data_IF_287669789632
#
_entry.id   IF_287669789632
#
_cell.length_a   1.000
_cell.length_b   1.000
_cell.length_c   1.000
_cell.angle_alpha   90.00
_cell.angle_beta   90.00
_cell.angle_gamma   90.00
#
_symmetry.space_group_name_H-M   'P 1'
#
loop_
_entity.id
_entity.type
_entity.pdbx_description
1 polymer ?
#
# COMPACT_ATOMS: atom_id res chain seq x y z
N UNK A 1 -0.39 2.02 17.75
CA UNK A 1 1.26 2.22 17.80
C UNK A 1 1.38 3.28 16.80
N UNK A 2 0.59 4.47 15.85
CA UNK A 2 0.58 4.74 15.04
C UNK A 2 0.78 6.56 14.68
N UNK A 3 2.13 7.09 15.49
CA UNK A 3 2.62 8.38 15.17
C UNK A 3 3.92 8.25 15.17
N UNK A 4 4.39 7.42 15.61
CA UNK A 4 5.73 7.50 16.32
C UNK A 4 6.58 7.56 14.82
N UNK A 5 6.00 6.96 13.58
CA UNK A 5 6.90 6.43 12.73
C UNK A 5 7.26 7.93 11.71
N UNK A 6 6.82 9.07 12.28
CA UNK A 6 6.90 10.42 11.54
C UNK A 6 7.63 10.92 12.44
N UNK A 7 8.36 10.83 13.23
CA UNK A 7 9.44 11.33 13.63
C UNK A 7 10.70 10.65 13.78
N UNK A 8 11.27 10.83 12.75
CA UNK A 8 12.95 10.44 13.10
C UNK A 8 13.80 11.13 13.65
N UNK A 9 14.27 10.80 14.83
CA UNK A 9 15.14 11.59 15.88
C UNK A 9 16.43 11.89 14.93
N UNK A 10 16.77 13.57 14.34
CA UNK A 10 18.03 13.63 14.13
C UNK A 10 19.10 13.83 15.02
N UNK A 11 19.94 12.27 15.15
CA UNK A 11 21.32 13.37 16.33
C UNK A 11 22.01 13.74 15.01
N UNK A 12 22.79 14.99 15.76
CA UNK A 12 23.89 16.22 14.74
C UNK A 12 24.76 15.43 15.46
N UNK A 13 25.91 15.73 13.94
CA UNK A 13 26.92 15.56 14.40
C UNK A 13 28.28 16.22 14.54
N UNK A 14 28.63 16.23 15.81
CA UNK A 14 29.98 17.86 16.28
C UNK A 14 31.32 17.01 16.31
N UNK A 15 31.99 18.51 15.94
CA UNK A 15 33.36 17.98 16.36
C UNK A 15 34.07 18.14 14.74
N UNK A 16 35.20 19.23 14.52
CA UNK A 16 36.02 19.53 13.68
C UNK A 16 37.16 18.92 14.55
N UNK A 17 38.32 18.81 13.29
CA UNK A 17 39.73 19.17 13.13
C UNK A 17 40.62 19.72 12.14
N UNK A 18 41.33 20.68 12.29
CA UNK A 18 42.28 20.80 11.10
C UNK A 18 43.78 20.57 10.99
N UNK A 19 44.21 19.97 9.92
CA UNK A 19 45.77 20.66 9.72
C UNK A 19 46.47 20.42 8.44
N UNK A 20 47.29 21.40 8.51
CA UNK A 20 48.12 22.11 7.12
C UNK A 20 48.86 21.04 6.27
N UNK A 21 48.71 21.78 5.18
CA UNK A 21 50.40 21.81 4.48
C UNK A 21 50.71 20.76 3.28
N UNK A 22 50.66 21.53 2.14
CA UNK A 22 51.52 21.54 0.76
C UNK A 22 52.56 21.03 0.36
N UNK A 23 52.88 20.61 -1.39
CA UNK A 23 52.82 21.31 -2.23
C UNK A 23 52.39 20.96 -3.35
N UNK A 24 51.88 21.66 -4.25
CA UNK A 24 51.76 20.77 -5.89
C UNK A 24 52.62 20.09 -6.64
N UNK A 25 52.41 19.69 -7.61
CA UNK A 25 52.75 19.45 -8.96
C UNK A 25 51.42 19.33 -10.00
N UNK A 26 51.66 20.66 -11.00
CA UNK A 26 50.81 20.55 -12.50
C UNK A 26 50.93 19.59 -13.32
N UNK A 27 50.33 18.75 -13.77
CA UNK A 27 50.42 18.02 -15.25
C UNK A 27 49.48 18.15 -15.82
N UNK A 28 49.64 18.69 -17.35
CA UNK A 28 48.57 18.99 -18.08
C UNK A 28 47.53 18.12 -18.92
N UNK A 29 46.43 18.32 -19.57
CA UNK A 29 45.39 17.83 -19.59
C UNK A 29 45.12 18.16 -21.28
N UNK A 30 45.87 17.07 -21.87
CA UNK A 30 46.07 17.14 -23.13
C UNK A 30 44.49 16.64 -24.16
N UNK A 31 43.65 17.24 -24.91
CA UNK A 31 42.71 17.18 -25.19
C UNK A 31 42.57 16.66 -26.73
N UNK A 32 42.91 15.19 -27.49
CA UNK A 32 42.44 14.62 -27.94
C UNK A 32 42.88 13.01 -28.20
N UNK A 33 41.69 12.43 -27.86
CA UNK A 33 41.93 11.10 -28.52
C UNK A 33 40.40 10.29 -28.40
N UNK A 34 39.69 10.05 -29.06
CA UNK A 34 38.16 9.83 -29.35
C UNK A 34 38.02 7.78 -29.80
N UNK A 35 38.21 6.89 -28.34
CA UNK A 35 37.86 5.70 -28.77
C UNK A 35 37.36 4.82 -27.64
N UNK A 36 36.11 4.20 -28.09
CA UNK A 36 35.41 2.89 -27.49
C UNK A 36 34.71 3.34 -26.57
N UNK A 37 33.68 3.49 -25.98
CA UNK A 37 32.21 2.82 -25.06
C UNK A 37 32.21 1.87 -24.90
N UNK A 38 32.51 0.91 -23.67
CA UNK A 38 32.87 -0.35 -23.51
C UNK A 38 31.62 -1.48 -23.39
N UNK A 39 29.91 -0.66 -23.61
CA UNK A 39 29.10 -1.09 -23.33
C UNK A 39 27.94 -1.18 -24.64
N UNK A 40 28.69 -1.62 -25.59
CA UNK A 40 28.01 -1.87 -27.11
C UNK A 40 27.44 -3.32 -26.94
N UNK A 41 26.57 -3.89 -26.27
CA UNK A 41 25.92 -4.90 -26.79
C UNK A 41 26.17 -6.55 -27.15
N UNK A 42 25.69 -7.86 -25.97
CA UNK A 42 25.39 -8.59 -26.42
C UNK A 42 24.26 -9.12 -26.21
N UNK A 43 23.72 -8.87 -27.31
CA UNK A 43 21.98 -9.68 -27.31
C UNK A 43 22.47 -11.29 -28.15
N UNK A 44 22.28 -11.89 -26.87
CA UNK A 44 21.64 -13.45 -27.64
C UNK A 44 21.10 -14.73 -26.45
N UNK A 45 20.12 -14.69 -26.07
CA UNK A 45 19.18 -15.77 -25.86
C UNK A 45 19.41 -16.63 -24.88
N UNK A 46 18.26 -16.84 -23.85
CA UNK A 46 18.03 -17.78 -23.43
C UNK A 46 16.52 -17.85 -22.95
N UNK A 47 15.80 -18.63 -23.56
CA UNK A 47 14.12 -19.04 -23.60
C UNK A 47 13.62 -19.83 -22.33
N UNK A 48 13.35 -19.38 -21.60
CA UNK A 48 12.20 -20.11 -20.59
C UNK A 48 11.56 -19.15 -19.89
N UNK A 49 10.27 -19.39 -20.46
CA UNK A 49 9.08 -19.17 -20.21
C UNK A 49 8.62 -18.98 -18.95
N UNK A 50 8.87 -18.08 -18.57
CA UNK A 50 7.71 -17.82 -17.22
C UNK A 50 7.38 -16.03 -17.46
N UNK A 51 6.69 -15.68 -19.10
CA UNK A 51 6.46 -14.11 -19.32
C UNK A 51 5.34 -13.79 -18.85
N UNK A 52 5.14 -13.06 -17.84
CA UNK A 52 3.63 -12.03 -17.46
C UNK A 52 4.70 -10.88 -19.03
N UNK A 53 3.68 -10.61 -19.48
CA UNK A 53 3.91 -9.15 -20.92
C UNK A 53 4.40 -8.48 -19.71
N UNK A 54 5.03 -8.17 -20.45
CA UNK A 54 5.61 -5.95 -19.79
C UNK A 54 5.07 -5.47 -20.07
N UNK A 55 3.42 -5.74 -19.59
CA UNK A 55 2.75 -3.89 -19.29
C UNK A 55 3.53 -2.82 -19.81
N UNK A 56 2.92 -2.25 -20.82
CA UNK A 56 3.42 -0.86 -21.66
C UNK A 56 3.96 0.04 -20.43
N UNK A 57 5.01 1.03 -19.51
CA UNK A 57 5.40 1.87 -19.65
C UNK A 57 4.48 2.98 -19.28
N UNK A 58 3.64 3.14 -19.19
CA UNK A 58 2.79 4.11 -18.93
C UNK A 58 1.70 4.12 -18.11
N UNK A 59 1.49 2.88 -17.25
CA UNK A 59 0.51 2.44 -16.36
C UNK A 59 1.18 2.97 -14.90
N UNK A 60 0.35 4.26 -14.44
CA UNK A 60 0.50 4.56 -13.29
C UNK A 60 0.30 3.61 -12.05
N UNK A 61 1.00 3.11 -11.83
CA UNK A 61 0.67 1.33 -10.72
C UNK A 61 1.32 1.20 -9.45
N UNK A 62 0.81 0.80 -8.23
CA UNK A 62 1.24 -0.31 -7.33
C UNK A 62 1.49 -1.53 -8.08
N UNK A 63 3.02 -1.81 -7.78
CA UNK A 63 3.47 -2.73 -8.25
C UNK A 63 4.32 -3.79 -7.36
N UNK A 64 3.88 -5.01 -7.15
CA UNK A 64 5.14 -5.93 -6.57
C UNK A 64 5.36 -7.28 -7.70
N UNK A 65 6.63 -7.73 -7.44
CA UNK A 65 7.39 -8.72 -8.23
C UNK A 65 8.39 -9.42 -7.46
N UNK A 66 7.65 -10.71 -7.26
CA UNK A 66 8.29 -12.21 -6.98
C UNK A 66 8.92 -11.80 -5.46
N UNK A 67 7.64 -11.24 -4.45
CA UNK A 67 7.72 -10.96 -3.09
C UNK A 67 8.14 -12.58 -2.53
N UNK A 68 9.15 -12.53 -1.77
CA UNK A 68 9.32 -13.81 -0.51
C UNK A 68 9.76 -13.34 0.48
N UNK A 69 9.35 -14.74 1.59
CA UNK A 69 9.31 -14.23 2.96
C UNK A 69 9.58 -15.21 3.95
N UNK A 70 10.16 -15.27 4.85
CA UNK A 70 10.84 -16.43 5.71
C UNK A 70 10.92 -15.87 7.19
N UNK A 71 10.34 -16.59 7.77
CA UNK A 71 10.30 -16.77 8.93
C UNK A 71 10.66 -18.51 9.97
N UNK A 72 11.89 -17.74 10.91
CA UNK A 72 12.37 -19.23 11.80
C UNK A 72 12.69 -20.59 10.51
N UNK A 73 13.43 -19.92 9.40
CA UNK A 73 13.52 -20.72 8.15
C UNK A 73 12.08 -21.46 7.41
N UNK A 74 10.71 -21.08 7.78
CA UNK A 74 9.96 -21.51 7.17
C UNK A 74 9.67 -20.66 5.97
N UNK A 75 8.95 -20.94 4.63
CA UNK A 75 9.02 -19.67 3.61
C UNK A 75 7.56 -19.91 3.33
N UNK A 76 6.98 -18.55 3.66
CA UNK A 76 5.44 -18.10 3.98
C UNK A 76 4.83 -17.50 2.94
N UNK A 77 6.07 -16.81 1.71
CA UNK A 77 5.56 -16.50 0.57
C UNK A 77 6.89 -16.84 -0.28
N UNK A 78 6.35 -17.09 -1.45
CA UNK A 78 7.19 -17.68 -2.40
C UNK A 78 7.29 -17.30 -4.04
N UNK A 79 7.42 -15.82 -3.80
CA UNK A 79 7.34 -15.17 -5.38
C UNK A 79 5.95 -15.10 -5.56
N UNK A 80 5.22 -14.05 -4.80
CA UNK A 80 4.20 -13.27 -5.04
C UNK A 80 4.19 -12.00 -6.06
N UNK A 81 4.12 -12.11 -6.76
CA UNK A 81 3.74 -10.75 -7.82
C UNK A 81 2.16 -10.58 -7.69
N UNK A 82 2.34 -9.00 -8.09
CA UNK A 82 0.72 -8.60 -7.89
C UNK A 82 0.88 -6.87 -8.41
N UNK A 83 0.12 -6.56 -8.95
CA UNK A 83 -0.31 -4.90 -9.19
C UNK A 83 -1.28 -4.21 -9.06
N UNK A 84 -2.08 -2.86 -8.73
CA UNK A 84 -2.74 -1.95 -8.16
C UNK A 84 -2.68 -1.12 -9.53
N UNK A 85 -4.07 -0.60 -10.01
CA UNK A 85 -3.73 0.41 -10.79
C UNK A 85 -4.46 1.14 -10.58
N UNK A 86 -4.78 2.87 -10.69
CA UNK A 86 -5.74 3.73 -9.71
C UNK A 86 -6.91 3.82 -10.53
N UNK A 87 -7.34 3.79 -9.52
CA UNK A 87 -9.19 3.72 -9.56
C UNK A 87 -9.40 2.10 -9.73
N UNK A 88 -8.86 1.44 -9.32
CA UNK A 88 -9.39 -0.08 -9.62
C UNK A 88 -9.31 -0.58 -7.73
N UNK A 89 -10.04 -1.34 -7.68
CA UNK A 89 -10.20 -2.24 -6.24
C UNK A 89 -9.80 -3.51 -6.67
N UNK A 90 -8.70 -4.20 -5.69
CA UNK A 90 -7.93 -5.50 -5.80
C UNK A 90 -8.02 -6.27 -4.69
N UNK A 91 -8.43 -7.85 -5.07
CA UNK A 91 -8.18 -8.11 -3.42
C UNK A 91 -7.75 -9.03 -3.31
N UNK A 92 -6.72 -9.46 -2.57
CA UNK A 92 -6.03 -10.43 -1.97
C UNK A 92 -6.07 -11.56 -1.48
N UNK A 93 -6.61 -12.57 -1.82
CA UNK A 93 -7.60 -13.42 -0.78
C UNK A 93 -6.63 -14.52 -0.92
N UNK A 94 -7.49 -15.64 -0.20
CA UNK A 94 -7.24 -17.11 -0.26
C UNK A 94 -7.27 -17.80 1.25
N UNK A 95 -6.44 -18.97 1.61
CA UNK A 95 -6.73 -19.51 3.16
C UNK A 95 -6.23 -19.03 3.78
N UNK A 96 -6.75 -18.85 4.82
CA UNK A 96 -6.00 -18.41 6.53
C UNK A 96 -4.22 -18.72 6.81
N UNK A 97 -3.31 -18.05 6.54
CA UNK A 97 -1.91 -18.98 7.03
C UNK A 97 -1.30 -18.92 5.36
N UNK A 98 -1.86 -18.35 4.50
CA UNK A 98 -1.61 -18.55 2.71
C UNK A 98 -0.20 -17.35 2.49
N UNK A 99 -0.40 -16.54 3.30
CA UNK A 99 0.33 -15.40 2.94
C UNK A 99 0.35 -14.17 3.21
N UNK A 100 -1.30 -13.88 2.59
CA UNK A 100 -1.59 -12.93 2.13
C UNK A 100 -1.42 -11.37 3.22
N UNK A 101 -1.58 -11.87 4.72
CA UNK A 101 -1.40 -10.38 5.21
C UNK A 101 0.55 -10.37 5.25
N UNK A 102 1.31 -11.20 5.16
CA UNK A 102 2.84 -10.74 4.80
C UNK A 102 2.98 -10.18 3.67
N UNK A 103 2.59 -10.35 2.57
CA UNK A 103 2.41 -9.45 1.59
C UNK A 103 1.89 -8.42 1.59
N UNK A 104 0.87 -7.72 1.98
CA UNK A 104 0.37 -7.16 2.70
C UNK A 104 1.05 -6.02 3.37
N UNK A 105 1.74 -6.75 4.35
CA UNK A 105 2.62 -5.64 4.95
C UNK A 105 4.09 -5.93 4.51
N UNK A 106 4.45 -6.39 3.41
CA UNK A 106 5.87 -6.16 2.86
C UNK A 106 5.50 -4.87 1.37
N UNK A 107 4.03 -4.60 1.32
CA UNK A 107 3.86 -3.67 0.02
C UNK A 107 3.69 -2.71 1.34
N UNK A 108 3.23 -2.09 2.61
CA UNK A 108 3.17 -1.17 3.17
C UNK A 108 4.40 -0.56 3.90
N UNK A 109 5.61 -2.01 4.07
CA UNK A 109 6.70 -1.32 4.62
C UNK A 109 6.70 -1.47 6.05
N UNK A 110 6.13 -2.47 6.76
CA UNK A 110 5.89 -3.04 8.36
C UNK A 110 6.70 -4.24 7.99
N UNK A 111 6.97 -4.89 7.50
CA UNK A 111 8.08 -6.31 6.75
C UNK A 111 9.08 -5.68 6.30
N UNK A 112 9.93 -6.59 5.98
CA UNK A 112 10.91 -6.25 4.62
C UNK A 112 10.93 -7.50 4.14
N UNK A 113 10.47 -7.49 2.64
CA UNK A 113 10.76 -8.18 1.41
C UNK A 113 12.33 -8.97 1.64
N UNK A 114 12.71 -10.09 2.16
CA UNK A 114 14.00 -11.37 1.75
C UNK A 114 14.25 -10.87 0.13
N UNK A 115 13.28 -10.91 -0.59
CA UNK A 115 13.89 -11.14 -2.15
C UNK A 115 12.11 -10.47 -2.76
N UNK A 116 12.33 -10.11 -4.00
CA UNK A 116 11.42 -9.45 -5.14
C UNK A 116 11.70 -7.92 -4.61
N UNK A 117 10.71 -6.95 -5.15
CA UNK A 117 10.57 -5.63 -5.93
C UNK A 117 9.57 -5.22 -5.65
N UNK A 118 9.43 -3.86 -4.75
CA UNK A 118 7.79 -3.28 -5.06
C UNK A 118 8.28 -1.62 -5.67
N UNK A 119 7.46 -1.08 -6.57
CA UNK A 119 7.23 -0.09 -7.19
C UNK A 119 6.02 0.72 -6.82
N UNK A 120 6.29 1.52 -6.90
CA UNK A 120 4.98 2.78 -6.74
C UNK A 120 5.05 3.74 -7.52
N UNK A 121 4.13 4.16 -8.69
CA UNK A 121 4.74 4.54 -10.26
C UNK A 121 5.68 5.18 -10.30
N UNK A 122 6.59 3.54 -10.65
CA UNK A 122 7.95 3.83 -11.08
C UNK A 122 8.72 3.55 -10.22
N UNK A 123 8.68 4.45 -8.95
CA UNK A 123 9.53 4.14 -7.94
C UNK A 123 9.61 2.95 -6.93
N UNK A 124 11.35 2.50 -7.35
CA UNK A 124 11.63 1.69 -6.45
C UNK A 124 11.11 1.91 -5.00
N UNK A 125 10.18 1.13 -3.88
CA UNK A 125 10.01 1.44 -2.43
C UNK A 125 10.35 0.65 -1.77
N UNK A 126 10.90 -0.63 -2.53
CA UNK A 126 11.41 -1.57 -1.37
C UNK A 126 12.49 -1.60 -0.62
N UNK A 127 13.46 -0.27 -0.44
CA UNK A 127 14.25 -0.31 0.80
C UNK A 127 13.80 0.65 1.46
N UNK A 128 12.35 1.58 1.36
CA UNK A 128 11.73 2.52 2.19
C UNK A 128 10.93 1.87 3.09
N UNK A 129 11.07 2.39 4.58
CA UNK A 129 9.64 1.89 5.60
C UNK A 129 8.84 3.14 5.47
N UNK A 130 7.60 2.38 6.19
CA UNK A 130 6.03 2.75 5.86
C UNK A 130 5.68 4.49 5.50
N UNK A 131 6.45 5.22 6.74
CA UNK A 131 6.53 6.64 6.58
C UNK A 131 6.87 7.51 5.49
N UNK A 132 7.80 6.57 4.86
CA UNK A 132 8.14 7.04 3.20
C UNK A 132 7.15 6.58 2.40
N UNK A 133 7.07 5.45 2.48
CA UNK A 133 5.79 4.92 1.35
C UNK A 133 4.54 5.93 1.58
N UNK A 134 4.47 6.29 3.16
CA UNK A 134 3.06 7.12 2.73
C UNK A 134 3.24 8.37 2.38
N UNK A 135 3.95 8.96 2.50
CA UNK A 135 4.18 10.32 1.62
C UNK A 135 4.95 10.35 0.16
N UNK A 136 4.88 9.31 -0.11
CA UNK A 136 4.97 8.71 -1.96
C UNK A 136 3.64 8.61 -1.80
N UNK A 137 1.91 8.23 -1.42
CA UNK A 137 0.63 7.95 -1.86
C UNK A 137 0.13 6.58 -1.21
N UNK A 138 1.06 6.10 -0.37
CA UNK A 138 0.31 4.70 0.21
C UNK A 138 -0.15 4.81 1.40
N UNK A 139 -1.50 4.76 1.39
CA UNK A 139 -2.03 4.92 2.38
C UNK A 139 -2.60 3.25 3.04
N UNK A 140 -2.38 3.47 4.43
CA UNK A 140 -2.77 2.04 5.42
C UNK A 140 -3.52 2.36 6.15
N UNK A 141 -4.86 1.57 6.74
CA UNK A 141 -6.09 1.46 7.06
C UNK A 141 -6.05 0.16 7.47
N UNK A 142 -5.06 -0.54 8.91
CA UNK A 142 -5.50 -1.50 9.48
C UNK A 142 -6.92 -2.08 9.66
N UNK A 143 -6.58 -3.51 10.49
CA UNK A 143 -7.96 -4.01 10.91
C UNK A 143 -7.98 -3.63 12.60
N UNK A 144 -7.15 -3.52 13.28
CA UNK A 144 -7.58 -2.95 14.81
C UNK A 144 -7.45 -1.20 14.34
N UNK A 145 -8.30 -0.95 15.51
CA UNK A 145 -9.03 0.45 15.58
C UNK A 145 -7.51 1.72 15.55
N UNK A 146 -7.02 1.92 14.82
CA UNK A 146 -6.38 3.34 14.41
C UNK A 146 -6.60 4.59 15.14
N UNK A 147 -7.55 4.94 15.44
CA UNK A 147 -8.09 6.20 15.78
C UNK A 147 -7.60 6.75 17.28
N UNK A 148 -7.01 8.14 17.02
CA UNK A 148 -6.19 8.51 18.03
C UNK A 148 -7.67 9.03 19.07
N UNK A 149 -7.29 8.20 20.03
CA UNK A 149 -8.63 7.89 21.15
C UNK A 149 -8.61 9.21 22.41
N UNK A 150 -7.75 9.59 22.20
CA UNK A 150 -7.06 11.40 23.30
C UNK A 150 -7.80 12.02 22.14
N UNK A 151 -8.11 12.15 21.11
CA UNK A 151 -8.71 13.51 20.01
C UNK A 151 -10.03 13.39 19.77
N UNK A 152 -10.61 14.53 19.21
CA UNK A 152 -11.80 14.27 18.65
C UNK A 152 -11.79 14.14 17.60
N UNK A 153 -12.92 13.70 16.51
CA UNK A 153 -13.16 13.48 15.30
C UNK A 153 -12.02 14.67 14.23
N UNK A 154 -12.49 16.07 14.26
CA UNK A 154 -11.81 16.89 13.96
C UNK A 154 -10.56 16.97 13.92
N UNK A 155 -10.06 16.68 15.01
CA UNK A 155 -8.53 16.94 15.77
C UNK A 155 -7.64 15.63 14.98
N UNK A 156 -8.64 14.41 15.33
CA UNK A 156 -7.65 13.32 14.27
C UNK A 156 -7.34 13.48 12.39
N UNK A 157 -8.54 13.79 11.96
CA UNK A 157 -8.17 14.21 10.57
C UNK A 157 -7.40 15.50 10.57
N UNK A 158 -7.52 16.69 11.27
CA UNK A 158 -6.59 18.08 11.84
C UNK A 158 -5.03 17.27 11.70
N UNK A 159 -4.85 16.49 12.74
CA UNK A 159 -3.30 15.77 13.13
C UNK A 159 -2.58 15.08 11.98
N UNK A 160 -3.31 14.74 11.06
CA UNK A 160 -2.78 14.57 9.67
C UNK A 160 -2.39 15.27 8.61
N UNK A 161 -2.92 16.42 8.70
CA UNK A 161 -3.21 17.60 7.80
C UNK A 161 -1.74 18.22 8.36
N UNK A 162 -1.74 18.60 9.46
CA UNK A 162 -0.90 19.32 9.77
C UNK A 162 0.74 19.08 9.48
N UNK A 163 0.65 17.65 8.98
CA UNK A 163 2.06 17.09 8.54
C UNK A 163 2.04 17.29 6.68
N UNK A 164 1.07 17.27 6.22
CA UNK A 164 1.19 17.23 4.97
C UNK A 164 0.64 18.45 4.06
N UNK A 165 0.02 19.42 5.19
CA UNK A 165 -0.30 20.84 4.35
C UNK A 165 0.13 21.94 5.23
N UNK A 166 0.92 22.97 4.63
CA UNK A 166 2.05 24.01 5.85
C UNK A 166 0.85 25.01 5.57
N UNK A 167 -0.33 25.47 4.88
CA UNK A 167 -1.29 26.71 5.09
C UNK A 167 -2.29 25.74 6.30
N UNK A 168 -2.43 26.48 7.35
CA UNK A 168 -3.19 26.60 8.16
C UNK A 168 -4.99 26.80 7.52
N UNK A 169 -4.85 27.84 7.21
CA UNK A 169 -6.48 28.22 6.35
C UNK A 169 -6.57 26.83 5.58
N UNK A 170 -6.00 26.48 4.72
CA UNK A 170 -5.81 25.10 3.54
C UNK A 170 -6.37 23.91 4.69
N UNK A 171 -5.39 23.96 5.99
CA UNK A 171 -6.30 22.80 6.94
C UNK A 171 -7.53 22.96 7.44
N UNK A 172 -7.95 23.75 7.66
CA UNK A 172 -9.12 24.22 8.00
C UNK A 172 -10.58 23.43 6.87
N UNK A 173 -10.15 23.82 5.83
CA UNK A 173 -11.14 23.87 4.64
C UNK A 173 -11.06 22.39 4.21
N UNK A 174 -9.88 21.65 4.12
CA UNK A 174 -9.73 20.26 4.10
C UNK A 174 -10.24 19.51 4.90
N UNK A 175 -10.16 19.83 6.45
CA UNK A 175 -11.47 19.37 7.37
C UNK A 175 -12.75 19.36 6.95
N UNK A 176 -13.38 19.97 6.73
CA UNK A 176 -14.35 20.58 6.59
C UNK A 176 -14.90 19.69 5.17
N UNK A 177 -14.36 19.74 4.07
CA UNK A 177 -14.56 18.93 3.10
C UNK A 177 -14.62 17.76 3.56
N UNK A 178 -13.96 16.75 4.17
CA UNK A 178 -13.43 15.47 4.82
C UNK A 178 -14.53 14.72 5.47
N UNK A 179 -14.94 15.90 6.32
CA UNK A 179 -16.08 15.94 7.44
C UNK A 179 -17.44 15.72 6.62
N UNK A 180 -17.72 16.74 5.52
CA UNK A 180 -18.72 16.70 5.06
C UNK A 180 -18.91 15.25 3.96
N UNK A 181 -18.07 15.36 3.25
CA UNK A 181 -17.65 14.03 2.52
C UNK A 181 -18.16 12.71 2.92
N UNK A 182 -17.91 12.66 4.19
CA UNK A 182 -17.81 11.25 4.69
C UNK A 182 -18.84 11.40 5.76
N UNK A 183 -19.97 12.01 5.84
CA UNK A 183 -21.19 12.48 6.35
C UNK A 183 -21.12 12.40 7.91
N UNK A 184 -19.78 12.85 8.22
CA UNK A 184 -19.38 12.89 10.16
C UNK A 184 -19.29 14.39 10.41
N UNK A 185 -19.83 15.16 9.93
CA UNK A 185 -20.15 16.86 10.47
C UNK A 185 -20.74 16.38 11.96
N UNK A 186 -21.60 15.79 11.74
CA UNK A 186 -22.44 16.15 12.99
C UNK A 186 -21.71 15.36 14.39
N UNK A 187 -20.44 14.58 13.95
CA UNK A 187 -19.83 13.78 15.47
C UNK A 187 -18.47 14.88 15.26
N UNK A 188 -18.15 15.83 14.37
CA UNK A 188 -17.00 16.80 13.94
C UNK A 188 -16.37 17.26 15.40
N UNK A 189 -17.05 17.15 16.70
CA UNK A 189 -16.09 17.50 18.48
C UNK A 189 -16.78 16.65 18.81
N UNK A 190 -16.57 15.39 18.39
CA UNK A 190 -17.20 14.16 19.98
C UNK A 190 -15.41 13.39 19.75
N UNK A 191 -15.87 13.25 21.16
CA UNK A 191 -14.48 12.36 21.55
C UNK A 191 -14.40 10.81 20.89
N UNK A 192 -13.22 10.74 20.27
CA UNK A 192 -13.31 9.53 19.06
C UNK A 192 -13.63 8.04 19.76
N UNK A 193 -13.62 8.05 20.91
CA UNK A 193 -14.05 7.06 21.89
C UNK A 193 -15.84 6.86 21.72
N UNK A 194 -16.52 7.88 21.82
CA UNK A 194 -17.63 7.81 22.13
C UNK A 194 -18.49 7.68 20.56
N UNK A 195 -17.67 7.49 19.09
CA UNK A 195 -17.97 7.10 18.14
C UNK A 195 -18.82 5.09 17.81
N UNK A 196 -19.62 5.27 16.95
CA UNK A 196 -20.20 4.17 16.56
C UNK A 196 -18.75 3.37 16.04
N UNK A 197 -19.38 2.13 15.73
CA UNK A 197 -18.31 1.12 14.76
C UNK A 197 -17.97 2.06 13.15
N UNK A 198 -18.91 1.83 12.96
CA UNK A 198 -19.26 2.57 11.54
C UNK A 198 -19.01 3.66 11.47
N UNK A 199 -19.17 5.23 12.20
CA UNK A 199 -18.71 6.21 12.30
C UNK A 199 -16.79 6.57 12.38
N UNK A 200 -16.39 5.59 13.72
CA UNK A 200 -14.95 5.18 13.82
C UNK A 200 -14.18 5.10 12.36
N UNK A 201 -14.73 4.21 11.70
CA UNK A 201 -14.32 3.80 10.67
C UNK A 201 -14.55 4.71 9.59
N UNK A 202 -15.22 5.53 8.86
CA UNK A 202 -15.39 6.57 8.38
C UNK A 202 -14.27 7.82 8.71
N UNK A 203 -14.16 8.22 10.14
CA UNK A 203 -13.29 9.14 10.22
C UNK A 203 -11.72 8.23 10.34
N UNK A 204 -11.52 7.00 10.19
CA UNK A 204 -10.17 6.46 10.03
C UNK A 204 -9.54 6.69 8.28
N UNK A 205 -10.66 6.31 7.76
CA UNK A 205 -10.94 6.79 6.29
C UNK A 205 -10.59 8.16 5.71
N UNK A 206 -11.15 9.14 6.42
CA UNK A 206 -11.25 10.54 6.13
C UNK A 206 -9.79 10.94 6.42
N UNK A 207 -8.96 10.12 7.56
CA UNK A 207 -7.95 11.23 8.25
C UNK A 207 -6.56 10.14 7.00
N UNK A 208 -6.79 8.70 6.72
CA UNK A 208 -6.06 8.06 5.95
C UNK A 208 -6.07 8.92 4.63
N UNK A 209 -7.26 9.56 3.83
CA UNK A 209 -7.48 10.21 3.11
C UNK A 209 -6.63 12.19 2.89
N UNK A 210 -6.64 12.56 4.51
CA UNK A 210 -5.81 13.69 4.79
C UNK A 210 -4.84 13.52 4.17
N UNK A 211 -3.85 12.38 3.96
CA UNK A 211 -2.72 12.55 3.65
C UNK A 211 -2.38 12.35 1.70
N UNK A 212 -3.60 12.38 1.07
CA UNK A 212 -3.72 12.19 -0.28
C UNK A 212 -3.20 10.91 -0.99
N UNK A 213 -3.52 9.63 -0.52
CA UNK A 213 -3.08 8.97 -1.39
C UNK A 213 -3.09 8.24 -2.59
N UNK A 214 -2.47 7.73 -3.58
CA UNK A 214 -3.09 7.47 -4.82
C UNK A 214 -3.44 6.08 -4.46
N UNK A 215 -2.57 5.33 -3.45
CA UNK A 215 -3.11 4.14 -3.21
C UNK A 215 -3.47 3.58 -1.82
N UNK A 216 -4.83 3.14 -1.22
CA UNK A 216 -5.04 2.85 -0.44
C UNK A 216 -5.09 1.28 -0.28
N UNK A 217 -4.67 0.58 1.23
CA UNK A 217 -4.68 -0.93 1.56
C UNK A 217 -5.20 -0.71 2.60
N UNK A 218 -6.25 -1.61 2.67
CA UNK A 218 -7.50 -2.14 3.17
C UNK A 218 -7.26 -3.22 3.87
N UNK A 219 -6.64 -3.46 5.05
CA UNK A 219 -6.52 -4.66 6.42
C UNK A 219 -7.73 -4.82 7.00
N UNK A 220 -8.76 -6.19 6.19
CA UNK A 220 -9.42 -6.76 7.04
C UNK A 220 -10.77 -5.65 7.17
N UNK A 221 -11.26 -4.61 6.15
CA UNK A 221 -12.20 -3.95 6.34
C UNK A 221 -13.78 -4.40 6.92
N UNK A 222 -13.90 -5.41 6.97
CA UNK A 222 -15.13 -6.13 7.18
C UNK A 222 -14.97 -7.10 8.40
N UNK A 223 -14.17 -7.19 9.32
CA UNK A 223 -13.84 -7.43 10.22
C UNK A 223 -14.17 -6.78 11.46
N UNK A 224 -15.42 -7.46 11.94
CA UNK A 224 -16.29 -7.06 13.59
C UNK A 224 -17.26 -6.31 13.13
N UNK A 225 -17.63 -5.83 12.00
CA UNK A 225 -18.47 -5.06 11.12
C UNK A 225 -19.84 -5.71 11.48
N UNK A 226 -20.80 -4.66 11.70
CA UNK A 226 -22.53 -5.98 11.61
C UNK A 226 -22.82 -5.73 10.42
N UNK A 227 -23.89 -6.69 9.70
CA UNK A 227 -23.97 -7.06 8.42
C UNK A 227 -24.59 -5.45 7.69
N UNK A 228 -25.27 -4.64 8.58
CA UNK A 228 -26.30 -3.44 8.15
C UNK A 228 -25.16 -2.99 7.70
N UNK A 229 -24.22 -2.25 8.22
CA UNK A 229 -22.95 -1.63 7.99
C UNK A 229 -22.14 -2.02 7.02
N UNK A 230 -21.81 -3.35 6.52
CA UNK A 230 -21.42 -3.62 5.37
C UNK A 230 -21.83 -2.79 4.18
N UNK A 231 -23.39 -2.67 3.60
CA UNK A 231 -22.83 -1.93 2.22
C UNK A 231 -22.26 -0.22 2.77
N UNK A 232 -22.18 0.03 4.30
CA UNK A 232 -21.67 1.59 3.94
C UNK A 232 -20.05 1.56 3.81
N UNK A 233 -19.36 0.48 3.88
CA UNK A 233 -18.02 0.34 3.72
C UNK A 233 -17.78 -0.15 2.36
N UNK A 234 -18.51 -0.33 1.88
CA UNK A 234 -18.44 -1.05 -0.12
C UNK A 234 -18.85 0.15 -1.01
N UNK A 235 -19.71 1.09 0.06
CA UNK A 235 -19.93 2.47 -0.80
C UNK A 235 -18.64 3.47 -0.38
N UNK A 236 -17.95 3.13 0.73
CA UNK A 236 -16.85 3.77 0.87
C UNK A 236 -15.70 3.64 -0.17
N UNK A 237 -15.72 2.10 -0.31
CA UNK A 237 -14.74 1.77 -0.73
C UNK A 237 -14.90 2.31 -3.16
N UNK A 238 -15.95 2.15 -3.17
CA UNK A 238 -16.33 2.81 -4.42
C UNK A 238 -16.35 4.35 -4.64
N UNK A 239 -16.21 4.74 -3.73
CA UNK A 239 -15.92 5.80 -3.49
C UNK A 239 -14.44 6.35 -3.17
N UNK A 240 -13.45 5.54 -2.99
CA UNK A 240 -12.12 6.00 -3.10
C UNK A 240 -11.91 5.55 -4.58
N UNK A 241 -12.04 4.53 -5.28
CA UNK A 241 -11.71 4.01 -6.75
C UNK A 241 -12.39 4.89 -7.77
N UNK A 242 -13.64 5.64 -7.51
CA UNK A 242 -13.98 6.89 -8.03
C UNK A 242 -12.99 8.06 -7.91
N UNK A 243 -12.83 8.55 -6.94
CA UNK A 243 -11.86 9.71 -7.04
C UNK A 243 -10.10 8.89 -7.68
N UNK A 244 -10.07 7.99 -8.64
CA UNK A 244 -8.74 7.21 -8.86
C UNK A 244 -7.83 7.41 -7.76
N UNK A 245 -8.35 6.59 -6.94
CA UNK A 245 -7.68 5.88 -5.59
C UNK A 245 -7.66 4.23 -5.81
N UNK A 246 -6.22 3.78 -6.19
CA UNK A 246 -6.30 2.63 -6.39
C UNK A 246 -6.32 1.52 -5.20
N UNK A 247 -6.86 0.56 -4.95
CA UNK A 247 -7.66 0.17 -3.22
C UNK A 247 -6.99 -1.10 -3.45
N UNK A 248 -6.14 -1.78 -2.88
CA UNK A 248 -5.69 -3.14 -2.17
C UNK A 248 -6.41 -3.43 -0.67
N UNK A 249 -7.08 -4.76 -1.39
CA UNK A 249 -8.17 -5.29 -0.13
C UNK A 249 -7.90 -6.75 0.34
N UNK A 250 -7.45 -6.81 1.53
CA UNK A 250 -7.57 -8.19 2.12
C UNK A 250 -8.56 -8.68 2.65
N UNK A 251 -8.86 -9.41 2.98
CA UNK A 251 -10.45 -10.27 3.77
C UNK A 251 -10.43 -11.53 4.36
N UNK A 252 -10.99 -12.07 4.93
CA UNK A 252 -11.56 -12.97 5.23
C UNK A 252 -13.08 -13.56 4.65
N UNK A 253 -14.11 -12.42 4.59
CA UNK A 253 -15.05 -12.23 4.27
C UNK A 253 -15.62 -12.25 2.71
N UNK A 254 -15.02 -13.77 1.60
CA UNK A 254 -15.04 -13.54 0.32
C UNK A 254 -16.30 -13.16 -0.38
N UNK A 255 -17.46 -13.37 -0.03
CA UNK A 255 -18.96 -12.85 -0.50
C UNK A 255 -18.66 -11.35 -0.76
N UNK A 256 -18.62 -10.75 0.08
CA UNK A 256 -18.50 -9.25 0.53
C UNK A 256 -17.31 -8.43 -0.07
N UNK A 257 -16.58 -9.04 -0.59
CA UNK A 257 -15.02 -9.01 -0.64
C UNK A 257 -15.09 -8.71 -2.53
N UNK A 258 -15.50 -10.00 -3.03
CA UNK A 258 -15.69 -10.49 -3.95
C UNK A 258 -16.64 -9.49 -4.81
N UNK A 259 -17.64 -8.60 -4.32
CA UNK A 259 -18.91 -7.99 -4.56
C UNK A 259 -18.07 -6.33 -5.06
N UNK A 260 -17.31 -6.47 -4.09
CA UNK A 260 -16.74 -5.09 -4.36
C UNK A 260 -15.22 -4.61 -5.25
N UNK A 261 -14.40 -5.93 -5.63
CA UNK A 261 -13.21 -5.38 -6.06
C UNK A 261 -13.79 -5.89 -7.36
N UNK A 262 -12.73 -5.10 -8.32
CA UNK A 262 -12.85 -5.37 -9.82
C UNK A 262 -12.00 -6.53 -10.61
N UNK A 263 -10.89 -7.28 -9.24
CA UNK A 263 -10.27 -8.34 -9.72
C UNK A 263 -9.62 -8.82 -8.39
N UNK A 264 -9.41 -9.87 -8.18
CA UNK A 264 -8.79 -10.93 -6.95
C UNK A 264 -7.11 -11.04 -7.11
N UNK A 265 -6.48 -11.17 -6.50
CA UNK A 265 -5.43 -12.56 -6.46
C UNK A 265 -5.80 -13.73 -5.37
N UNK A 266 -5.38 -15.23 -5.87
CA UNK A 266 -5.73 -15.97 -5.35
C UNK A 266 -4.83 -16.57 -4.41
N UNK A 267 -3.91 -16.11 -3.23
CA UNK A 267 -2.75 -16.76 -2.15
C UNK A 267 -2.93 -18.20 -1.95
N UNK A 268 -2.21 -19.15 -2.31
CA UNK A 268 -2.14 -20.23 -1.61
C UNK A 268 -1.33 -20.80 -1.57
N UNK A 269 -0.60 -21.09 -0.36
CA UNK A 269 0.68 -21.91 0.18
C UNK A 269 1.72 -20.96 -0.32
N UNK A 270 1.59 -19.55 -0.03
CA UNK A 270 2.50 -18.73 -0.51
C UNK A 270 2.85 -18.23 -1.93
N UNK A 271 2.06 -18.63 -2.79
CA UNK A 271 2.04 -18.48 -4.50
C UNK A 271 0.86 -17.76 -4.54
N UNK A 272 0.47 -17.26 -5.96
CA UNK A 272 -0.26 -16.68 -6.51
C UNK A 272 -0.64 -17.99 -7.50
N UNK A 273 -2.26 -18.41 -6.69
CA UNK A 273 -2.99 -19.41 -7.49
C UNK A 273 -3.38 -19.11 -9.01
N UNK A 274 -4.29 -18.04 -8.56
CA UNK A 274 -4.79 -17.37 -9.90
C UNK A 274 -4.95 -15.76 -9.72
N UNK A 275 -5.68 -15.04 -11.05
CA UNK A 275 -5.99 -13.87 -10.93
C UNK A 275 -6.89 -13.78 -11.41
N UNK A 276 -7.88 -12.85 -11.42
CA UNK A 276 -8.79 -12.97 -12.30
C UNK A 276 -10.14 -12.08 -12.13
N UNK A 277 -11.14 -11.64 -12.52
CA UNK A 277 -12.37 -10.98 -12.77
C UNK A 277 -13.03 -11.81 -11.05
N UNK A 278 -14.13 -11.33 -10.88
CA UNK A 278 -15.14 -12.32 -9.17
C UNK A 278 -15.78 -13.06 -10.05
N UNK A 279 -16.00 -13.07 -10.99
CA UNK A 279 -16.66 -14.43 -12.02
C UNK A 279 -15.93 -15.17 -12.01
N UNK A 280 -14.44 -15.19 -12.57
CA UNK A 280 -13.54 -16.18 -13.27
C UNK A 280 -12.71 -17.12 -11.66
N UNK A 281 -12.80 -15.82 -10.61
CA UNK A 281 -12.67 -16.73 -9.66
C UNK A 281 -13.52 -17.85 -8.92
N UNK A 282 -14.63 -17.72 -8.89
CA UNK A 282 -15.34 -18.30 -8.13
C UNK A 282 -15.96 -19.57 -9.63
N UNK A 283 -15.74 -19.00 -10.84
CA UNK A 283 -15.86 -20.69 -11.75
C UNK A 283 -14.54 -21.34 -11.58
N UNK A 284 -13.57 -20.51 -10.67
CA UNK A 284 -12.26 -21.80 -11.14
C UNK A 284 -12.17 -22.75 -9.93
N UNK A 285 -12.22 -24.15 -10.73
CA UNK A 285 -12.02 -25.70 -10.00
C UNK A 285 -11.09 -25.42 -9.25
N UNK A 286 -9.53 -24.97 -9.29
CA UNK A 286 -9.06 -25.33 -8.54
C UNK A 286 -9.01 -24.30 -7.30
N UNK A 287 -9.71 -23.08 -7.94
CA UNK A 287 -10.16 -22.18 -6.45
C UNK A 287 -11.26 -22.95 -5.52
N UNK A 288 -12.23 -23.15 -5.74
CA UNK A 288 -12.95 -23.82 -5.37
C UNK A 288 -12.25 -24.63 -4.75
N UNK A 289 -11.88 -26.01 -5.21
CA UNK A 289 -11.20 -27.08 -4.53
C UNK A 289 -10.21 -26.88 -3.24
N UNK A 290 -9.67 -25.48 -3.35
CA UNK A 290 -8.84 -25.16 -2.28
C UNK A 290 -9.26 -24.19 -1.25
N UNK A 291 -10.06 -23.33 -1.90
CA UNK A 291 -10.42 -22.07 -0.85
C UNK A 291 -12.21 -22.25 -1.08
N UNK A 292 -12.95 -21.58 -1.53
CA UNK A 292 -13.88 -21.52 -1.39
C UNK A 292 -14.99 -22.59 -1.15
N UNK A 293 -14.87 -23.42 -1.32
CA UNK A 293 -15.51 -25.06 -1.22
C UNK A 293 -16.55 -25.01 -2.48
N UNK A 294 -17.14 -26.34 -2.62
CA UNK A 294 -17.60 -26.80 -4.04
C UNK A 294 -19.20 -26.23 -4.30
N UNK A 295 -19.10 -25.87 -2.99
CA UNK A 295 -20.98 -25.10 -3.00
C UNK A 295 -21.43 -23.45 -2.45
N UNK A 296 -19.86 -23.26 -2.97
CA UNK A 296 -19.88 -21.53 -2.78
C UNK A 296 -20.72 -20.82 -4.16
N UNK A 297 -21.04 -19.52 -3.69
CA UNK A 297 -22.05 -18.85 -4.76
C UNK A 297 -22.36 -17.38 -4.08
N UNK A 298 -22.22 -16.61 -5.16
CA UNK A 298 -22.18 -15.24 -5.27
C UNK A 298 -23.39 -14.86 -4.46
#
# INVERSE_FOLDING_TARGET
>A
MNVFAMFGSKSSPGGRAADDSHPHSVAEWDDNDPQADPYAEDEAGSDLGYGIPYADQAQVSLAAFDLAKSYGGRKVVRGVSLNVRRGEAVGLLGPNGAGKTTVFYMITGLVKADAGRIELEGHDVTPMPMYQRARLGIGYLPQEASIFRGLTVEDNILAVLEVTEPNRRKRREEVDALLEEFKITHVRKSPSIALSGGERRRVEIARALASRPAFMLLDEPFAGIDPIAVGDIQALVRHLTTRGIGVLITDHNVRETLGLIDRAYIIHSGTVLMEGDSQSVVNSADVRRLYLGEEFRL
#
